data_IF_821326739015
#
_entry.id   IF_821326739015
#
_cell.length_a   1.000
_cell.length_b   1.000
_cell.length_c   1.000
_cell.angle_alpha   90.00
_cell.angle_beta   90.00
_cell.angle_gamma   90.00
#
_symmetry.space_group_name_H-M   'P 1'
#
loop_
_entity.id
_entity.type
_entity.pdbx_description
1 polymer ?
#
# COMPACT_ATOMS: atom_id res chain seq x y z
N UNK A 1 13.29 -0.17 0.40
CA UNK A 1 11.80 -0.42 0.12
C UNK A 1 11.12 0.29 1.64
N UNK A 2 11.54 1.19 2.22
CA UNK A 2 10.94 1.88 3.50
C UNK A 2 9.47 2.28 3.04
N UNK A 3 9.13 2.75 1.79
CA UNK A 3 7.98 3.46 1.65
C UNK A 3 6.90 2.41 1.40
N UNK A 4 7.10 1.37 1.31
CA UNK A 4 6.13 0.17 1.06
C UNK A 4 5.63 -0.29 2.55
N UNK A 5 6.23 -0.57 3.67
CA UNK A 5 6.58 -0.88 4.95
C UNK A 5 6.36 -0.17 5.59
N UNK A 6 6.54 1.13 5.95
CA UNK A 6 6.51 2.46 6.19
C UNK A 6 5.02 3.52 6.66
N UNK A 7 4.94 2.90 4.78
CA UNK A 7 3.30 4.08 4.48
C UNK A 7 2.20 3.22 3.91
N UNK A 8 2.69 2.37 2.74
CA UNK A 8 1.20 1.99 1.61
C UNK A 8 0.68 1.17 2.59
N UNK A 9 1.52 -0.46 3.06
CA UNK A 9 0.70 -1.38 3.68
C UNK A 9 0.33 -0.69 4.90
N UNK A 10 0.74 -0.25 6.06
CA UNK A 10 0.00 0.38 7.01
C UNK A 10 -1.19 0.59 6.81
N UNK A 11 -1.18 1.84 6.10
CA UNK A 11 -2.58 3.02 5.69
C UNK A 11 -3.19 1.92 5.13
N UNK A 12 -3.07 0.95 4.26
CA UNK A 12 -4.19 0.44 3.67
C UNK A 12 -4.49 -0.92 4.45
N UNK A 13 -3.71 -1.43 5.01
CA UNK A 13 -4.26 -2.38 6.72
C UNK A 13 -5.47 -1.90 7.51
N UNK A 14 -4.65 -0.68 7.74
CA UNK A 14 -5.57 0.27 9.05
C UNK A 14 -6.99 0.58 8.09
N UNK A 15 -6.68 1.40 6.80
CA UNK A 15 -8.14 1.96 6.38
C UNK A 15 -9.19 0.37 5.94
N UNK A 16 -8.60 -0.73 5.60
CA UNK A 16 -9.51 -1.98 5.68
C UNK A 16 -10.08 -2.34 7.20
N UNK A 17 -9.52 -1.68 8.06
CA UNK A 17 -9.98 -2.32 9.11
C UNK A 17 -11.01 -1.48 9.80
N UNK A 18 -10.30 -0.19 9.73
CA UNK A 18 -11.30 0.81 9.54
C UNK A 18 -13.33 0.76 8.98
N UNK A 19 -13.18 0.32 7.90
CA UNK A 19 -14.39 -0.02 6.76
C UNK A 19 -15.02 -1.60 7.25
N UNK A 20 -14.23 -2.47 6.94
CA UNK A 20 -14.64 -3.77 6.96
C UNK A 20 -14.28 -4.66 8.68
N UNK A 21 -13.78 -4.00 9.51
CA UNK A 21 -13.43 -4.54 10.77
C UNK A 21 -12.66 -5.27 10.75
N UNK A 22 -12.14 -6.08 9.72
CA UNK A 22 -10.90 -6.82 9.45
C UNK A 22 -9.85 -6.68 9.77
N UNK A 23 -8.37 -6.67 10.47
CA UNK A 23 -7.51 -6.49 10.05
C UNK A 23 -6.65 -7.85 9.30
N UNK A 24 -6.36 -7.67 7.81
CA UNK A 24 -5.71 -8.35 7.08
C UNK A 24 -4.07 -7.80 6.84
N UNK A 25 -2.95 -8.74 7.04
CA UNK A 25 -1.43 -8.06 6.63
C UNK A 25 -1.48 -8.20 5.75
N UNK A 26 -0.76 -7.57 4.94
CA UNK A 26 -0.88 -6.92 3.13
C UNK A 26 0.49 -7.42 2.62
N UNK A 27 0.77 -7.54 1.60
CA UNK A 27 2.02 -7.74 0.92
C UNK A 27 2.55 -6.95 0.55
N UNK A 28 3.79 -6.18 1.38
CA UNK A 28 4.78 -5.22 0.85
C UNK A 28 5.80 -5.62 -0.16
N UNK A 29 6.06 -7.07 0.11
CA UNK A 29 6.72 -7.49 -1.47
C UNK A 29 5.50 -7.44 -2.70
N UNK A 30 4.90 -7.81 -2.91
CA UNK A 30 3.69 -7.65 -4.32
C UNK A 30 3.92 -6.06 -4.58
N UNK A 31 4.29 -5.15 -3.61
CA UNK A 31 4.06 -3.59 -4.12
C UNK A 31 5.66 -3.36 -4.56
N UNK A 32 6.95 -4.17 -3.53
CA UNK A 32 8.07 -3.69 -4.30
C UNK A 32 8.80 -4.62 -5.84
N UNK A 33 8.10 -5.90 -5.53
CA UNK A 33 8.00 -6.62 -7.21
C UNK A 33 7.26 -6.17 -8.12
N UNK A 34 6.15 -6.07 -7.74
CA UNK A 34 4.93 -5.79 -8.92
C UNK A 34 4.95 -3.98 -9.25
N UNK A 35 4.92 -3.15 -8.54
CA UNK A 35 4.60 -1.80 -8.69
C UNK A 35 5.83 -1.33 -9.33
N UNK A 36 6.05 -0.98 -10.48
CA UNK A 36 7.38 -1.24 -11.52
C UNK A 36 7.33 0.31 -12.90
N UNK A 37 6.23 0.66 -12.47
CA UNK A 37 5.52 1.68 -13.28
C UNK A 37 5.82 2.67 -13.00
N UNK A 38 6.21 3.35 -11.79
CA UNK A 38 6.87 4.80 -11.34
C UNK A 38 7.56 4.64 -10.10
N UNK A 39 7.60 3.01 -9.55
CA UNK A 39 8.19 3.20 -8.43
C UNK A 39 9.15 2.20 -8.45
N UNK A 40 10.37 2.15 -7.93
CA UNK A 40 11.36 1.32 -8.19
C UNK A 40 12.15 0.63 -7.11
N UNK A 41 10.69 -0.37 -6.64
CA UNK A 41 11.27 -1.24 -5.39
C UNK A 41 11.97 -0.97 -4.17
N UNK A 42 13.56 -1.76 -4.35
CA UNK A 42 14.37 -1.45 -3.29
C UNK A 42 14.58 -0.46 -3.21
N UNK A 43 14.58 0.28 -4.60
CA UNK A 43 15.51 1.42 -4.79
C UNK A 43 15.17 3.04 -4.31
N UNK A 44 13.81 2.82 -3.79
CA UNK A 44 12.98 3.97 -3.60
C UNK A 44 11.32 3.77 -4.03
N UNK A 45 10.73 4.29 -4.08
CA UNK A 45 9.48 4.71 -4.07
C UNK A 45 8.26 5.93 -3.47
N UNK A 46 6.78 6.37 -4.01
CA UNK A 46 6.43 7.46 -3.52
C UNK A 46 4.61 6.69 -3.15
N UNK A 47 4.15 6.86 -2.05
CA UNK A 47 2.96 6.53 -1.77
C UNK A 47 2.03 6.42 -2.84
N UNK A 48 1.81 7.66 -3.22
CA UNK A 48 0.74 7.92 -4.40
C UNK A 48 0.49 6.99 -5.57
N UNK A 49 1.62 6.10 -5.63
CA UNK A 49 2.13 5.20 -7.23
C UNK A 49 1.37 4.00 -6.34
N UNK A 50 1.50 3.76 -5.07
CA UNK A 50 1.43 2.43 -4.82
C UNK A 50 0.15 2.27 -4.10
N UNK A 51 -0.42 4.05 -4.26
CA UNK A 51 -1.83 3.01 -4.13
C UNK A 51 -2.73 3.32 -5.27
N UNK A 52 -2.00 3.83 -6.36
CA UNK A 52 -2.45 3.89 -7.80
C UNK A 52 -2.64 2.47 -8.24
N UNK A 53 -1.32 2.03 -7.31
CA UNK A 53 -1.45 0.80 -8.24
C UNK A 53 -2.07 -0.23 -7.53
N UNK A 54 -2.57 -0.63 -6.52
CA UNK A 54 -3.34 -1.13 -5.69
C UNK A 54 -4.67 -1.17 -6.10
N UNK A 55 -4.96 0.33 -6.70
CA UNK A 55 -6.46 0.73 -7.45
C UNK A 55 -6.32 -0.05 -9.11
N UNK A 56 -5.53 0.00 -9.58
CA UNK A 56 -5.44 -0.30 -11.21
C UNK A 56 -4.80 -1.96 -10.69
N UNK A 57 -4.49 -2.45 -10.02
CA UNK A 57 -4.53 -3.92 -9.48
C UNK A 57 -5.59 -4.89 -9.39
N UNK A 58 -6.72 -3.75 -8.62
CA UNK A 58 -7.86 -4.39 -8.48
C UNK A 58 -7.81 -4.76 -6.95
N UNK A 59 -6.75 -4.29 -6.48
CA UNK A 59 -6.26 -4.70 -4.93
C UNK A 59 -4.89 -5.15 -4.61
N UNK A 60 -4.71 -5.73 -3.42
CA UNK A 60 -3.46 -6.16 -3.05
C UNK A 60 -3.71 -7.39 -2.61
N UNK A 61 -2.20 -8.97 -2.61
CA UNK A 61 -2.29 -9.81 -1.50
C UNK A 61 -1.84 -9.95 -0.38
N UNK A 62 -2.19 -10.73 0.90
CA UNK A 62 -2.04 -10.07 1.83
C UNK A 62 -0.19 -11.28 1.60
N UNK A 63 0.18 -10.91 3.09
CA UNK A 63 1.31 -11.50 3.09
C UNK A 63 1.69 -12.65 3.23
N UNK A 64 0.67 -13.43 3.77
CA UNK A 64 0.56 -15.09 3.54
C UNK A 64 0.70 -15.17 2.01
N UNK A 65 0.13 -14.83 1.27
CA UNK A 65 0.24 -15.30 -0.53
C UNK A 65 1.16 -15.38 -0.94
N UNK A 66 2.02 -14.00 -0.68
CA UNK A 66 3.18 -13.23 -1.09
C UNK A 66 3.91 -12.58 0.24
N UNK A 67 4.78 -13.83 0.38
CA UNK A 67 5.16 -13.40 1.43
C UNK A 67 6.54 -12.87 1.53
N UNK A 68 6.63 -11.73 2.09
CA UNK A 68 8.25 -11.05 2.29
C UNK A 68 9.06 -11.75 2.27
N UNK A 69 10.52 -11.32 1.44
CA UNK A 69 11.77 -11.99 1.19
C UNK A 69 12.85 -11.08 1.49
N UNK A 70 12.63 -9.72 1.62
CA UNK A 70 13.85 -9.11 2.47
C UNK A 70 15.03 -8.35 0.72
N UNK A 71 14.62 -8.89 -0.63
CA UNK A 71 14.99 -8.68 -1.42
C UNK A 71 13.90 -8.33 -2.90
N UNK A 72 14.38 -7.83 -3.86
CA UNK A 72 13.78 -7.50 -4.64
C UNK A 72 13.91 -8.74 -5.79
N UNK A 73 12.69 -8.71 -6.29
CA UNK A 73 12.43 -10.02 -7.51
C UNK A 73 11.45 -9.89 -8.59
N UNK A 74 11.39 -10.49 -9.21
CA UNK A 74 10.09 -10.21 -10.70
C UNK A 74 9.37 -10.60 -10.20
N UNK A 75 8.11 -9.80 -10.47
CA UNK A 75 6.44 -9.45 -10.09
C UNK A 75 5.64 -11.25 -10.52
N UNK A 76 5.81 -11.98 -9.48
CA UNK A 76 5.12 -13.34 -9.64
C UNK A 76 3.43 -13.09 -9.91
N UNK A 77 2.69 -13.23 -11.12
CA UNK A 77 1.72 -13.75 -11.29
C UNK A 77 0.76 -14.37 -11.12
N UNK A 78 1.49 -15.52 -10.19
CA UNK A 78 0.94 -16.23 -10.22
C UNK A 78 0.24 -16.54 -8.55
N UNK A 79 1.24 -15.36 -7.73
CA UNK A 79 0.87 -15.41 -6.40
C UNK A 79 0.09 -13.88 -6.17
N UNK A 80 0.23 -13.12 -7.66
CA UNK A 80 -0.68 -12.09 -7.84
C UNK A 80 -2.68 -12.21 -7.59
N UNK A 81 -3.15 -13.04 -6.98
CA UNK A 81 -4.01 -13.49 -7.58
C UNK A 81 -5.65 -13.38 -6.30
N UNK A 82 -5.14 -13.27 -5.27
CA UNK A 82 -6.31 -13.17 -4.10
C UNK A 82 -7.20 -11.42 -4.09
N UNK A 83 -6.17 -10.42 -4.40
CA UNK A 83 -6.48 -9.36 -4.43
C UNK A 83 -7.71 -9.20 -2.84
N UNK A 84 -6.99 -9.22 -1.63
CA UNK A 84 -8.05 -9.56 -0.70
C UNK A 84 -8.16 -7.74 -0.43
N UNK A 85 -7.77 -6.92 -0.48
CA UNK A 85 -8.24 -5.76 0.07
C UNK A 85 -7.34 -4.50 -1.35
N UNK A 86 -8.97 -3.88 -1.80
CA UNK A 86 -8.60 -2.47 -2.29
C UNK A 86 -8.95 -1.32 -1.74
N UNK A 87 -8.13 -0.21 -2.76
CA UNK A 87 -9.09 1.10 -2.27
C UNK A 87 -9.19 1.79 -3.14
N UNK A 88 -10.42 2.75 -3.13
CA UNK A 88 -11.36 3.80 -3.99
C UNK A 88 -10.52 5.23 -4.76
N UNK A 89 -9.86 5.34 -4.02
CA UNK A 89 -8.70 6.53 -3.83
C UNK A 89 -7.63 6.51 -3.11
N UNK A 90 -7.54 7.60 -3.54
CA UNK A 90 -5.98 8.27 -2.55
C UNK A 90 -6.00 10.42 -3.13
N UNK A 91 -6.15 10.96 -1.99
CA UNK A 91 -5.97 12.29 -1.58
C UNK A 91 -4.58 13.11 -0.57
N UNK A 92 -3.97 13.60 -1.42
CA UNK A 92 -3.28 14.63 -0.95
C UNK A 92 -3.41 15.72 -0.11
N UNK A 93 -3.30 15.57 1.78
CA UNK A 93 -3.08 16.62 2.18
C UNK A 93 -2.65 17.93 2.02
N UNK A 94 -3.33 18.97 2.17
CA UNK A 94 -2.69 20.48 1.55
C UNK A 94 -1.37 20.12 2.13
N UNK A 95 -0.01 20.94 1.91
CA UNK A 95 0.99 21.19 1.96
C UNK A 95 1.18 22.44 2.95
N UNK A 96 2.01 22.19 4.13
CA UNK A 96 1.95 23.08 4.86
C UNK A 96 0.94 23.81 5.96
N UNK A 97 0.26 22.80 5.86
CA UNK A 97 -1.09 22.89 6.64
C UNK A 97 -1.32 21.67 7.87
N UNK A 98 -0.66 21.87 8.80
CA UNK A 98 -0.64 20.72 10.18
C UNK A 98 -2.41 20.34 10.51
N UNK A 99 -2.82 22.09 10.17
CA UNK A 99 -4.43 21.33 10.73
C UNK A 99 -5.56 20.88 9.74
N UNK A 100 -4.90 20.59 8.72
CA UNK A 100 -5.27 19.77 8.00
C UNK A 100 -4.88 18.60 7.96
N UNK A 101 -3.69 18.05 8.14
CA UNK A 101 -3.10 17.01 8.62
C UNK A 101 -3.79 16.46 10.22
N UNK A 102 -3.56 17.01 10.99
CA UNK A 102 -4.86 16.73 12.00
C UNK A 102 -5.62 16.02 11.94
N UNK A 103 -6.67 16.73 11.23
CA UNK A 103 -8.24 16.39 10.85
C UNK A 103 -7.55 15.08 10.02
N UNK A 104 -7.27 14.49 8.94
CA UNK A 104 -6.73 13.61 8.50
C UNK A 104 -6.76 12.28 9.01
N UNK A 105 -5.82 12.83 10.36
CA UNK A 105 -4.96 11.42 11.07
C UNK A 105 -5.94 11.37 11.92
N UNK A 106 -7.19 12.28 12.50
CA UNK A 106 -8.68 11.66 13.08
C UNK A 106 -9.65 10.89 12.92
N UNK A 107 -9.49 10.92 11.52
CA UNK A 107 -10.10 9.60 10.64
C UNK A 107 -9.61 8.24 10.64
N UNK A 108 -8.41 8.45 9.91
CA UNK A 108 -7.51 7.45 9.64
C UNK A 108 -6.09 7.44 9.14
N UNK A 109 -4.63 6.54 9.43
CA UNK A 109 -3.81 7.20 9.10
C UNK A 109 -3.57 7.78 7.75
N UNK A 110 -2.50 8.22 8.05
CA UNK A 110 -1.69 9.63 6.68
C UNK A 110 -0.63 9.00 6.47
N UNK A 111 0.35 8.79 5.01
CA UNK A 111 1.48 8.63 4.39
C UNK A 111 2.12 9.75 4.24
#
# INVERSE_FOLDING_TARGET
SCWAFSDVQPVSEFINKIVTGKFVSLSEQELGDCDRAFNEGCNGGLMDYAFEFIIRNGGIDTDQDYPYNGFERKCDPTKKNAKVVSIDGYEDVPSYNENALKKAVAHQPVS
#
